data_IF_771131423707
#
_entry.id   IF_771131423707
#
_cell.length_a   1.000
_cell.length_b   1.000
_cell.length_c   1.000
_cell.angle_alpha   90.00
_cell.angle_beta   90.00
_cell.angle_gamma   90.00
#
_symmetry.space_group_name_H-M   'P 1'
#
loop_
_entity.id
_entity.type
_entity.pdbx_description
1 polymer ?
#
# COMPACT_ATOMS: atom_id res chain seq x y z
N UNK A 1 -30.16 -23.24 -7.75
CA UNK A 1 -28.66 -22.58 -7.57
C UNK A 1 -28.48 -22.09 -6.06
N UNK A 2 -27.31 -23.08 -5.72
CA UNK A 2 -26.86 -22.01 -4.07
C UNK A 2 -25.76 -21.23 -4.78
N UNK A 3 -26.31 -19.60 -3.95
CA UNK A 3 -25.60 -18.39 -4.17
C UNK A 3 -23.77 -19.13 -2.64
N UNK A 4 -22.97 -19.08 -3.59
CA UNK A 4 -21.85 -19.54 -2.98
C UNK A 4 -21.58 -17.79 -2.21
N UNK A 5 -21.45 -17.91 -1.05
CA UNK A 5 -20.78 -16.45 -0.63
C UNK A 5 -19.52 -16.27 -0.99
N UNK A 6 -19.56 -15.25 -2.07
CA UNK A 6 -17.95 -14.79 -2.60
C UNK A 6 -17.34 -14.17 -1.79
N UNK A 7 -16.06 -14.44 -1.18
CA UNK A 7 -15.53 -13.78 -0.22
C UNK A 7 -15.04 -12.75 -1.44
N UNK A 8 -14.71 -11.58 -0.69
CA UNK A 8 -14.10 -10.15 -1.52
C UNK A 8 -12.99 -9.74 -0.36
N UNK A 9 -12.03 -9.91 -0.56
CA UNK A 9 -10.65 -8.86 0.31
C UNK A 9 -10.11 -7.75 -0.15
N UNK A 10 -10.00 -6.91 0.77
CA UNK A 10 -9.03 -5.49 0.03
C UNK A 10 -7.22 -5.63 -0.04
N UNK A 11 -6.62 -5.52 -0.62
CA UNK A 11 -5.53 -4.69 -0.42
C UNK A 11 -4.88 -3.59 -0.38
N UNK A 12 -3.95 -3.21 0.39
CA UNK A 12 -3.71 -2.07 0.88
C UNK A 12 -2.16 -1.58 0.70
N UNK A 13 -1.22 -0.06 0.09
CA UNK A 13 -0.05 -0.54 1.03
C UNK A 13 0.08 -0.28 2.18
N UNK A 14 -0.06 0.92 2.34
CA UNK A 14 0.01 1.78 3.40
C UNK A 14 -1.40 2.58 4.02
N UNK A 15 -1.74 3.01 5.05
CA UNK A 15 -3.10 3.82 5.15
C UNK A 15 -2.19 5.41 6.13
N UNK A 16 -2.10 6.36 5.76
CA UNK A 16 -1.59 7.49 6.19
C UNK A 16 -2.71 8.65 6.06
N UNK A 17 -3.45 9.49 6.25
CA UNK A 17 -4.76 10.45 5.82
C UNK A 17 -3.98 11.84 6.77
N UNK A 18 -4.26 12.53 5.99
CA UNK A 18 -3.95 14.23 6.44
C UNK A 18 -4.69 14.95 5.61
N UNK A 19 -5.79 14.80 5.73
CA UNK A 19 -6.66 15.33 5.03
C UNK A 19 -8.38 15.72 6.00
N UNK A 20 -8.35 17.27 6.01
CA UNK A 20 -9.53 17.73 6.80
C UNK A 20 -9.24 17.91 8.23
N UNK A 21 -7.90 18.57 8.85
CA UNK A 21 -7.66 18.65 9.85
C UNK A 21 -7.49 17.10 11.03
N UNK A 22 -7.72 15.78 10.29
CA UNK A 22 -7.49 14.60 10.92
C UNK A 22 -6.13 14.11 9.92
N UNK A 23 -5.39 14.05 11.34
CA UNK A 23 -3.84 13.63 11.08
C UNK A 23 -4.15 12.02 11.39
N UNK A 24 -4.29 10.48 10.99
CA UNK A 24 -4.01 9.69 11.09
C UNK A 24 -3.01 8.61 10.77
N UNK A 25 -2.72 7.34 11.34
CA UNK A 25 -1.76 6.51 10.23
C UNK A 25 -2.41 5.18 10.90
N UNK A 26 -2.26 4.28 10.16
CA UNK A 26 -2.21 2.50 10.42
C UNK A 26 -1.12 2.49 10.97
N UNK A 27 -0.97 1.87 12.57
CA UNK A 27 0.22 1.82 13.13
C UNK A 27 1.07 0.44 12.05
N UNK A 28 2.31 0.17 12.19
CA UNK A 28 2.44 -1.11 10.83
C UNK A 28 2.41 -1.85 11.18
N UNK A 29 1.76 -2.45 11.97
CA UNK A 29 1.51 -3.71 12.31
C UNK A 29 0.77 -4.52 11.18
N UNK A 30 0.06 -4.53 10.29
CA UNK A 30 -0.52 -4.58 9.05
C UNK A 30 0.05 -4.21 7.79
N UNK A 31 1.45 -4.87 7.81
CA UNK A 31 2.05 -4.24 6.29
C UNK A 31 1.13 -4.80 5.34
N UNK A 32 1.50 -4.50 3.76
CA UNK A 32 1.12 -5.28 2.50
C UNK A 32 1.51 -6.75 2.18
N UNK A 33 2.65 -6.84 2.51
CA UNK A 33 2.92 -8.27 2.49
C UNK A 33 1.79 -9.46 3.23
N UNK A 34 1.95 -9.19 4.57
CA UNK A 34 0.39 -9.55 5.32
C UNK A 34 -0.94 -9.55 4.88
N UNK A 35 -1.03 -8.44 4.41
CA UNK A 35 -2.48 -8.73 3.55
C UNK A 35 -2.13 -9.73 2.14
N UNK A 36 -1.54 -9.82 1.33
CA UNK A 36 -0.86 -10.44 0.45
C UNK A 36 -0.63 -12.19 0.92
N UNK A 37 -0.29 -12.34 2.06
CA UNK A 37 -0.06 -13.52 2.53
C UNK A 37 -1.56 -14.43 3.31
N UNK A 38 -2.41 -13.10 3.59
CA UNK A 38 -4.18 -13.40 4.18
C UNK A 38 -4.84 -13.75 3.04
N UNK A 39 -4.48 -13.01 1.75
CA UNK A 39 -5.37 -12.77 0.54
C UNK A 39 -4.65 -14.55 -0.42
N UNK A 40 -3.82 -14.87 -0.12
CA UNK A 40 -3.53 -16.44 -0.60
C UNK A 40 -4.10 -17.19 0.28
N UNK A 41 -4.02 -17.00 1.98
CA UNK A 41 -4.58 -18.32 2.70
C UNK A 41 -5.79 -18.01 2.49
N UNK A 42 -6.49 -17.01 2.20
CA UNK A 42 -7.70 -17.02 2.10
C UNK A 42 -8.76 -17.56 0.92
N UNK A 43 -7.52 -17.50 -0.38
CA UNK A 43 -8.17 -17.46 -1.68
C UNK A 43 -9.64 -17.17 -1.94
N UNK A 44 -9.78 -15.93 -1.57
CA UNK A 44 -11.22 -15.45 -1.82
C UNK A 44 -11.36 -15.82 -3.52
N UNK A 45 -13.10 -15.35 -3.93
CA UNK A 45 -13.36 -15.50 -4.65
C UNK A 45 -12.78 -14.13 -5.81
N UNK A 46 -12.88 -13.48 -5.42
CA UNK A 46 -12.11 -11.94 -6.09
C UNK A 46 -11.19 -11.25 -4.76
N UNK A 47 -10.35 -10.14 -5.54
CA UNK A 47 -9.33 -9.41 -4.43
C UNK A 47 -9.19 -7.89 -4.77
N UNK A 48 -9.59 -6.70 -4.08
CA UNK A 48 -9.92 -5.42 -4.73
C UNK A 48 -8.12 -4.52 -4.26
N UNK A 49 -7.98 -4.01 -5.13
CA UNK A 49 -6.78 -3.28 -4.66
C UNK A 49 -7.05 -1.61 -4.78
N UNK A 50 -7.37 -1.21 -3.18
CA UNK A 50 -7.81 -0.02 -3.11
C UNK A 50 -6.44 0.56 -2.49
N UNK A 51 -6.35 2.06 -3.31
CA UNK A 51 -7.13 2.44 -5.08
C UNK A 51 -6.28 2.58 -5.25
N UNK A 52 -6.51 3.03 -6.73
CA UNK A 52 -5.78 3.27 -7.53
C UNK A 52 -4.94 4.74 -8.32
N UNK A 53 -5.96 6.16 -7.03
CA UNK A 53 -5.16 7.09 -7.30
C UNK A 53 -5.65 7.88 -5.91
N UNK A 54 -6.24 7.59 -4.67
CA UNK A 54 -6.39 8.35 -3.44
C UNK A 54 -4.95 8.84 -2.68
N UNK A 55 -4.51 9.73 -3.34
CA UNK A 55 -2.97 10.30 -2.37
C UNK A 55 -3.03 10.85 -1.16
N UNK A 56 -4.57 11.28 -0.68
CA UNK A 56 -5.03 12.04 0.62
C UNK A 56 -4.72 11.18 1.55
N UNK A 57 -4.96 9.09 1.20
CA UNK A 57 -4.64 8.43 2.22
C UNK A 57 -3.66 7.55 2.34
N UNK A 58 -2.83 7.94 1.42
CA UNK A 58 -1.50 7.39 0.81
C UNK A 58 -1.26 5.59 0.40
N UNK A 59 -2.91 5.15 -0.03
CA UNK A 59 -2.70 3.13 -0.27
C UNK A 59 -3.12 3.69 -1.65
N UNK A 60 -2.65 4.47 -2.25
CA UNK A 60 -2.77 4.11 -3.86
C UNK A 60 -1.79 3.41 -4.76
N UNK A 61 -1.87 3.25 -5.53
CA UNK A 61 -1.22 2.09 -6.51
C UNK A 61 -0.79 2.62 -7.88
N UNK A 62 -1.35 3.76 -8.50
CA UNK A 62 -1.42 4.31 -9.32
C UNK A 62 -1.10 5.91 -9.63
N UNK A 63 -0.64 6.49 -10.66
CA UNK A 63 -0.67 7.64 -10.86
C UNK A 63 -1.24 8.34 -9.80
N UNK A 64 -0.76 9.76 -9.07
CA UNK A 64 -1.94 10.70 -8.64
C UNK A 64 -1.88 11.92 -9.70
N UNK A 65 -2.97 12.75 -9.85
CA UNK A 65 -3.15 14.17 -11.07
C UNK A 65 -2.95 14.91 -9.63
N UNK A 66 -2.03 16.08 -9.63
CA UNK A 66 -1.81 16.83 -9.13
C UNK A 66 -3.16 18.12 -8.91
N UNK A 67 -3.78 18.25 -10.05
CA UNK A 67 -5.05 19.09 -10.31
C UNK A 67 -6.43 18.35 -9.71
N UNK A 68 -6.57 16.90 -9.38
CA UNK A 68 -7.12 17.00 -8.07
C UNK A 68 -7.11 17.16 -7.01
N UNK A 69 -6.01 17.78 -6.37
CA UNK A 69 -5.44 17.97 -5.20
C UNK A 69 -5.49 19.71 -4.82
N UNK A 70 -5.99 20.57 -5.82
CA UNK A 70 -6.08 21.89 -5.85
C UNK A 70 -6.34 21.95 -4.30
N UNK A 71 -7.78 21.93 -3.51
CA UNK A 71 -8.02 22.27 -2.48
C UNK A 71 -7.55 21.44 -1.18
N UNK A 72 -6.37 20.78 -1.63
CA UNK A 72 -5.89 19.94 -0.38
C UNK A 72 -4.42 20.05 -0.73
N UNK A 73 -3.57 21.17 -0.96
CA UNK A 73 -2.23 21.40 -1.39
C UNK A 73 -0.95 20.41 -0.88
N UNK A 74 -1.48 20.60 0.93
CA UNK A 74 -0.60 19.52 1.57
C UNK A 74 -0.64 18.40 1.19
N UNK A 75 -1.69 17.92 0.34
CA UNK A 75 -1.09 16.34 0.08
C UNK A 75 0.03 15.88 -0.95
N UNK A 76 -0.04 17.16 -1.61
CA UNK A 76 1.17 17.17 -2.93
C UNK A 76 2.79 17.18 -1.89
N UNK A 77 2.57 17.85 -0.68
CA UNK A 77 3.83 17.30 -0.41
C UNK A 77 4.25 16.27 0.25
N UNK A 78 3.85 15.02 -0.13
CA UNK A 78 3.94 13.74 0.40
C UNK A 78 3.98 12.70 -1.15
N UNK A 79 2.13 13.15 -1.53
CA UNK A 79 1.70 12.18 -2.56
C UNK A 79 1.71 13.41 -4.35
N UNK A 80 2.83 13.47 -4.58
CA UNK A 80 3.20 14.35 -5.91
C UNK A 80 4.46 13.27 -6.55
N UNK A 81 4.41 12.92 -7.84
CA UNK A 81 4.85 12.18 -9.03
C UNK A 81 5.94 12.21 -9.08
N UNK A 82 6.67 13.75 -9.33
CA UNK A 82 7.88 14.41 -9.47
C UNK A 82 9.05 14.53 -8.56
N UNK A 83 8.68 14.93 -7.19
CA UNK A 83 9.91 13.68 -6.32
C UNK A 83 9.71 12.78 -5.83
N UNK A 84 8.51 12.55 -5.88
CA UNK A 84 8.32 10.60 -5.43
C UNK A 84 7.39 10.03 -6.07
N UNK A 85 8.04 9.10 -6.90
CA UNK A 85 7.62 8.50 -8.19
C UNK A 85 7.10 6.86 -7.35
N UNK A 86 5.78 7.15 -6.51
CA UNK A 86 4.97 5.47 -5.70
C UNK A 86 4.79 4.44 -6.63
N UNK A 87 5.40 4.57 -7.79
CA UNK A 87 4.93 3.29 -8.49
C UNK A 87 6.30 1.62 -7.62
N UNK A 88 6.49 1.54 -6.92
CA UNK A 88 7.48 1.01 -6.14
C UNK A 88 6.39 -0.03 -6.01
N UNK A 89 5.20 -0.08 -5.64
CA UNK A 89 4.31 -0.88 -5.07
C UNK A 89 3.93 -1.93 -6.03
N UNK A 90 3.95 -1.53 -7.73
CA UNK A 90 3.18 -2.54 -8.83
C UNK A 90 4.01 -3.53 -8.68
N UNK A 91 5.13 -3.74 -8.92
CA UNK A 91 5.93 -5.17 -8.88
C UNK A 91 5.14 -6.14 -8.24
N UNK A 92 4.87 -5.42 -6.76
CA UNK A 92 4.32 -6.59 -5.72
C UNK A 92 2.69 -6.82 -6.11
N UNK A 93 2.09 -5.72 -6.69
CA UNK A 93 0.73 -6.35 -6.65
C UNK A 93 0.56 -7.15 -8.50
N UNK A 94 1.69 -7.22 -8.86
CA UNK A 94 2.17 -8.30 -10.33
C UNK A 94 2.44 -9.56 -9.81
N UNK A 95 3.12 -9.84 -8.69
CA UNK A 95 3.70 -11.14 -8.02
C UNK A 95 2.42 -11.12 -7.61
N UNK A 96 1.70 -11.12 -6.35
CA UNK A 96 0.34 -11.71 -6.03
C UNK A 96 -0.87 -12.15 -6.91
N UNK A 97 -0.67 -11.21 -7.68
CA UNK A 97 -1.72 -11.16 -8.99
C UNK A 97 -1.47 -12.91 -10.00
N UNK A 98 -0.19 -12.90 -9.83
CA UNK A 98 0.59 -14.54 -10.81
C UNK A 98 0.30 -15.63 -9.67
N UNK A 99 0.84 -15.36 -8.47
CA UNK A 99 0.75 -15.96 -7.46
C UNK A 99 -0.75 -16.70 -7.11
N UNK A 100 -2.18 -15.43 -6.87
CA UNK A 100 -3.43 -16.16 -6.60
C UNK A 100 -4.30 -16.54 -7.57
N UNK A 101 -3.76 -16.11 -9.06
CA UNK A 101 -3.91 -17.13 -10.05
C UNK A 101 -3.58 -18.23 -10.33
N UNK A 102 -2.61 -18.85 -9.92
CA UNK A 102 -1.94 -20.42 -10.03
C UNK A 102 -2.14 -20.97 -8.43
N UNK A 103 -3.09 -20.39 -7.95
CA UNK A 103 -2.94 -21.28 -6.35
C UNK A 103 -1.71 -21.21 -5.94
N UNK A 104 -1.08 -20.39 -5.56
CA UNK A 104 0.22 -20.36 -5.10
C UNK A 104 -0.18 -20.37 -3.78
N UNK A 105 0.89 -20.55 -2.42
CA UNK A 105 0.89 -19.87 -0.96
C UNK A 105 1.70 -19.00 -1.28
N UNK A 106 2.07 -18.04 0.01
CA UNK A 106 2.85 -17.21 0.61
C UNK A 106 4.20 -17.50 0.42
N UNK A 107 4.43 -18.40 0.33
CA UNK A 107 5.86 -18.63 -0.15
C UNK A 107 6.62 -19.07 -0.98
N UNK A 108 5.77 -18.64 -1.91
CA UNK A 108 5.74 -18.75 -3.32
C UNK A 108 5.41 -17.44 -4.10
N UNK A 109 5.09 -16.35 -3.56
CA UNK A 109 5.28 -15.03 -3.69
C UNK A 109 6.66 -14.62 -4.46
N UNK A 110 6.82 -15.08 -5.74
CA UNK A 110 8.23 -14.84 -6.25
C UNK A 110 8.18 -13.48 -7.37
N UNK A 111 8.99 -13.07 -7.37
CA UNK A 111 9.04 -12.12 -8.42
C UNK A 111 8.71 -12.43 -9.90
N UNK A 112 8.10 -11.74 -10.60
CA UNK A 112 7.75 -11.87 -12.27
C UNK A 112 8.45 -11.75 -12.91
N UNK A 113 9.67 -13.11 -13.70
CA UNK A 113 10.78 -13.17 -14.53
C UNK A 113 12.22 -12.85 -13.68
N UNK A 114 13.25 -13.89 -13.98
CA UNK A 114 14.25 -14.46 -13.11
C UNK A 114 15.04 -13.61 -11.95
N UNK A 115 14.34 -12.61 -12.06
CA UNK A 115 14.82 -11.78 -11.16
C UNK A 115 15.78 -12.20 -9.98
N UNK A 116 16.96 -12.96 -9.71
CA UNK A 116 18.25 -12.79 -9.35
C UNK A 116 18.94 -11.95 -8.55
N UNK A 117 17.69 -10.52 -9.05
CA UNK A 117 18.45 -9.20 -8.23
C UNK A 117 17.28 -8.36 -7.20
N UNK A 118 17.14 -8.19 -6.80
CA UNK A 118 16.18 -7.64 -5.61
C UNK A 118 16.32 -5.93 -6.10
N UNK A 119 14.68 -5.88 -6.53
CA UNK A 119 13.45 -4.89 -7.26
C UNK A 119 13.48 -3.43 -6.46
N UNK A 120 13.57 -3.54 -5.14
CA UNK A 120 13.67 -2.40 -4.15
C UNK A 120 13.90 -2.86 -2.91
N UNK A 121 13.38 -1.54 -1.81
CA UNK A 121 13.69 -2.01 -0.07
C UNK A 121 12.39 -1.27 0.02
N UNK A 122 11.22 -1.78 1.27
CA UNK A 122 10.55 -1.16 1.79
C UNK A 122 11.08 -0.83 3.53
N UNK A 123 10.75 0.49 3.83
CA UNK A 123 11.12 0.93 5.25
C UNK A 123 10.30 0.66 5.86
N UNK A 124 9.60 0.53 6.82
CA UNK A 124 8.85 0.72 7.84
C UNK A 124 9.24 0.86 9.28
N UNK A 125 8.62 1.86 10.16
CA UNK A 125 8.84 2.24 11.29
C UNK A 125 7.83 1.18 12.20
N UNK A 126 8.51 -0.15 12.66
CA UNK A 126 7.86 -0.60 13.87
C UNK A 126 7.52 0.57 15.22
N UNK A 127 6.58 0.89 15.97
CA UNK A 127 5.95 1.40 16.88
C UNK A 127 7.33 2.56 17.32
N UNK A 128 6.82 3.60 17.25
CA UNK A 128 7.36 4.44 18.29
C UNK A 128 6.54 4.46 19.35
N UNK A 129 7.58 4.44 20.74
CA UNK A 129 7.16 4.26 22.36
C UNK A 129 6.10 5.18 21.93
N UNK A 130 4.84 5.52 22.65
CA UNK A 130 4.34 6.05 22.62
C UNK A 130 4.43 7.34 23.68
N UNK A 131 5.11 8.10 22.85
CA UNK A 131 6.00 9.58 23.67
C UNK A 131 5.99 10.37 22.92
N UNK A 132 5.58 10.35 21.48
CA UNK A 132 5.36 11.70 20.66
C UNK A 132 4.51 12.52 20.68
N UNK A 133 4.12 13.20 21.84
CA UNK A 133 2.94 14.14 21.60
C UNK A 133 3.41 15.23 20.18
N UNK A 134 2.19 15.38 19.66
CA UNK A 134 2.00 16.54 18.71
C UNK A 134 3.56 17.00 18.02
N UNK A 135 3.69 16.27 16.77
CA UNK A 135 4.10 17.27 15.47
C UNK A 135 4.90 16.23 14.73
N UNK A 136 4.24 16.00 13.11
CA UNK A 136 4.83 15.20 12.36
C UNK A 136 5.85 15.99 11.56
N UNK A 137 7.04 16.72 12.01
CA UNK A 137 7.92 16.98 11.65
C UNK A 137 9.25 16.62 12.31
N UNK A 138 9.72 15.69 11.80
CA UNK A 138 11.11 14.88 12.19
C UNK A 138 12.66 15.52 10.95
N UNK A 139 12.77 16.60 10.70
CA UNK A 139 13.46 17.23 9.80
C UNK A 139 14.61 15.79 9.26
N UNK A 140 15.21 15.47 8.24
CA UNK A 140 16.11 15.00 7.59
C UNK A 140 17.86 16.05 8.18
N UNK A 141 18.51 15.76 9.06
CA UNK A 141 19.38 16.54 9.50
C UNK A 141 20.76 15.50 9.01
N UNK A 142 21.16 16.00 8.07
CA UNK A 142 22.85 15.49 7.28
C UNK A 142 23.27 16.71 7.47
#
# INVERSE_FOLDING_TARGET
MAWRNQLLTGLWSLKYNDINSETWYRIGEVDQRQCMEQILHLQPAFTEVVTWDNGGESHYIGNLREEGYTMAPKILQYANMADGPHYAWQPLITWLNTAFKNGKTADKIEASGSASEPIGVMWYRGMLDLLCEHTIYCGFGG
#
